data_IF_500433299501
#
_entry.id   IF_500433299501
#
_cell.length_a   1.000
_cell.length_b   1.000
_cell.length_c   1.000
_cell.angle_alpha   90.00
_cell.angle_beta   90.00
_cell.angle_gamma   90.00
#
_symmetry.space_group_name_H-M   'P 1'
#
loop_
_entity.id
_entity.type
_entity.pdbx_description
1 polymer ?
#
# COMPACT_ATOMS: atom_id res chain seq x y z
N UNK A 1 -27.44 3.62 19.31
CA UNK A 1 -28.38 2.42 18.91
C UNK A 1 -27.37 1.39 19.05
N UNK A 2 -28.02 0.83 20.12
CA UNK A 2 -27.24 -0.80 20.16
C UNK A 2 -28.32 -2.15 19.93
N UNK A 3 -29.04 -2.07 19.64
CA UNK A 3 -30.18 -2.84 20.08
C UNK A 3 -30.49 -3.74 17.99
N UNK A 4 -29.74 -3.60 17.41
CA UNK A 4 -29.81 -4.00 16.07
C UNK A 4 -28.96 -4.98 15.89
N UNK A 5 -29.76 -6.12 15.19
CA UNK A 5 -28.86 -7.65 14.95
C UNK A 5 -28.51 -7.48 13.14
N UNK A 6 -27.74 -7.11 12.26
CA UNK A 6 -27.22 -7.40 10.97
C UNK A 6 -27.77 -8.88 10.54
N UNK A 7 -28.32 -9.18 9.24
CA UNK A 7 -27.99 -10.36 8.68
C UNK A 7 -27.89 -10.08 7.26
N UNK A 8 -26.41 -10.92 6.68
CA UNK A 8 -26.02 -10.72 5.69
C UNK A 8 -25.35 -12.68 5.24
N UNK A 9 -25.80 -12.59 4.01
CA UNK A 9 -25.08 -13.72 3.22
C UNK A 9 -23.78 -13.61 3.22
N UNK A 10 -23.18 -14.58 3.66
CA UNK A 10 -21.34 -14.82 3.29
C UNK A 10 -21.29 -16.07 1.99
N UNK A 11 -21.68 -16.98 2.17
CA UNK A 11 -21.86 -17.98 1.29
C UNK A 11 -22.83 -18.38 0.48
N UNK A 12 -23.55 -18.31 -0.68
CA UNK A 12 -24.67 -19.23 -0.94
C UNK A 12 -24.41 -19.70 -2.81
N UNK A 13 -24.69 -21.03 -2.49
CA UNK A 13 -24.96 -21.74 -3.89
C UNK A 13 -26.19 -21.36 -4.30
N UNK A 14 -27.55 -21.39 -3.78
CA UNK A 14 -28.83 -21.86 -4.52
C UNK A 14 -29.47 -20.53 -4.61
N UNK A 15 -29.61 -19.43 -3.90
CA UNK A 15 -30.40 -18.20 -4.40
C UNK A 15 -30.20 -17.16 -3.38
N UNK A 16 -29.66 -15.92 -4.11
CA UNK A 16 -29.47 -15.27 -3.15
C UNK A 16 -30.80 -14.17 -2.44
N UNK A 17 -29.97 -13.61 -1.27
CA UNK A 17 -31.44 -12.84 -0.97
C UNK A 17 -30.62 -11.21 -0.44
N UNK A 18 -31.71 -10.27 0.21
CA UNK A 18 -31.42 -8.69 0.18
C UNK A 18 -31.08 -8.96 1.98
N UNK A 19 -29.97 -8.56 2.06
CA UNK A 19 -29.83 -8.41 3.59
C UNK A 19 -30.62 -7.36 4.09
N UNK A 20 -31.14 -8.11 5.38
CA UNK A 20 -31.70 -7.13 6.19
C UNK A 20 -31.31 -7.01 7.68
N UNK A 21 -32.00 -6.28 8.32
CA UNK A 21 -31.93 -5.95 9.76
C UNK A 21 -32.64 -6.10 10.77
N UNK A 22 -32.84 -6.87 11.85
CA UNK A 22 -34.30 -6.38 12.44
C UNK A 22 -33.74 -6.25 14.24
N UNK A 23 -34.95 -5.72 14.69
CA UNK A 23 -34.71 -5.40 16.52
C UNK A 23 -36.06 -6.32 17.43
N UNK A 24 -35.05 -6.18 18.47
CA UNK A 24 -35.83 -6.84 19.12
C UNK A 24 -36.91 -6.50 20.12
N UNK A 25 -38.41 -6.07 20.07
CA UNK A 25 -39.42 -5.47 20.54
C UNK A 25 -39.64 -5.86 22.06
N UNK A 26 -40.78 -4.84 22.87
CA UNK A 26 -40.80 -4.66 24.12
C UNK A 26 -41.23 -6.28 24.79
N UNK A 27 -42.00 -7.30 23.64
CA UNK A 27 -42.12 -8.08 23.54
C UNK A 27 -41.12 -9.66 23.33
N UNK A 28 -39.91 -8.99 23.30
CA UNK A 28 -39.13 -10.47 23.32
C UNK A 28 -39.22 -10.79 21.47
N UNK A 29 -39.77 -9.78 20.78
CA UNK A 29 -40.03 -10.66 19.46
C UNK A 29 -39.30 -9.94 18.30
N UNK A 30 -38.30 -10.61 17.23
CA UNK A 30 -38.10 -9.81 16.05
C UNK A 30 -38.93 -9.05 15.62
N UNK A 31 -38.83 -7.97 15.14
CA UNK A 31 -39.31 -7.44 14.08
C UNK A 31 -38.38 -6.64 13.16
N UNK A 32 -38.37 -6.67 11.78
CA UNK A 32 -37.64 -5.89 10.90
C UNK A 32 -37.64 -4.73 11.07
N UNK A 33 -36.53 -4.50 11.06
CA UNK A 33 -35.91 -2.72 11.19
C UNK A 33 -36.50 -1.74 9.90
N UNK A 34 -37.62 -1.06 9.89
CA UNK A 34 -37.78 -0.20 9.09
C UNK A 34 -37.11 0.85 8.52
N UNK A 35 -36.41 1.05 7.84
CA UNK A 35 -35.54 2.66 7.19
C UNK A 35 -34.09 1.89 7.53
N UNK A 36 -33.30 1.20 7.63
CA UNK A 36 -32.31 -0.13 7.65
C UNK A 36 -31.40 0.65 5.94
N UNK A 37 -31.29 1.33 5.94
CA UNK A 37 -30.41 1.52 4.93
C UNK A 37 -28.89 0.87 5.15
N UNK A 38 -28.82 -0.32 4.18
CA UNK A 38 -27.22 -0.91 4.38
C UNK A 38 -26.63 0.26 3.70
N UNK A 39 -25.62 0.44 4.28
CA UNK A 39 -24.24 1.11 3.39
C UNK A 39 -23.40 -0.15 2.65
N UNK A 40 -23.68 -0.19 0.89
CA UNK A 40 -23.06 -1.18 0.93
C UNK A 40 -21.96 -1.07 0.90
N UNK A 41 -20.97 -2.10 1.66
CA UNK A 41 -20.08 -2.18 1.64
C UNK A 41 -19.97 -2.82 0.36
N UNK A 42 -19.07 -1.52 -0.22
CA UNK A 42 -18.11 -1.93 -1.96
C UNK A 42 -18.44 -2.95 -1.99
N UNK A 43 -18.57 -4.26 -3.36
CA UNK A 43 -18.36 -5.46 -3.47
C UNK A 43 -17.17 -5.67 -4.33
N UNK A 44 -15.76 -5.53 -3.63
CA UNK A 44 -14.47 -5.59 -4.19
C UNK A 44 -13.35 -5.02 -2.71
N UNK A 45 -12.23 -6.26 -2.82
CA UNK A 45 -11.51 -5.60 -2.28
C UNK A 45 -11.15 -4.01 -2.53
N UNK A 46 -10.53 -3.29 -1.71
CA UNK A 46 -10.03 -1.43 -2.16
C UNK A 46 -9.32 -2.06 -3.15
N UNK A 47 -9.55 -1.18 -4.43
CA UNK A 47 -8.18 -1.65 -5.37
C UNK A 47 -7.02 -0.58 -4.87
N UNK A 48 -6.15 -1.43 -4.01
CA UNK A 48 -5.15 -0.84 -3.80
C UNK A 48 -4.48 -0.44 -4.81
N UNK A 49 -4.44 1.17 -4.91
CA UNK A 49 -3.49 1.82 -5.67
C UNK A 49 -1.96 1.27 -6.32
N UNK A 50 -2.14 1.63 -7.84
CA UNK A 50 -0.78 0.27 -7.84
C UNK A 50 0.37 1.30 -7.45
N UNK A 51 1.51 0.79 -6.61
CA UNK A 51 2.49 1.14 -6.03
C UNK A 51 3.13 2.04 -6.92
N UNK A 52 3.46 3.10 -7.05
CA UNK A 52 4.00 4.07 -7.70
C UNK A 52 5.18 5.38 -7.18
N UNK A 53 6.31 5.03 -7.60
CA UNK A 53 7.47 5.07 -6.68
C UNK A 53 7.66 7.33 -6.86
N UNK A 54 6.84 7.37 -7.99
CA UNK A 54 6.94 8.83 -8.18
C UNK A 54 5.67 9.98 -7.60
N UNK A 55 4.77 9.40 -7.34
CA UNK A 55 3.59 9.67 -6.85
C UNK A 55 3.45 9.56 -5.26
N UNK A 56 4.02 8.39 -4.82
CA UNK A 56 3.88 7.72 -3.00
C UNK A 56 4.58 8.14 -2.52
N UNK A 57 6.02 8.51 -2.95
CA UNK A 57 7.44 9.10 -2.06
C UNK A 57 7.94 10.40 -2.95
N UNK A 58 7.71 11.44 -1.62
CA UNK A 58 8.18 12.68 -1.93
C UNK A 58 10.06 12.92 -2.46
N UNK A 59 10.55 13.47 -2.98
CA UNK A 59 11.47 13.79 -3.48
C UNK A 59 12.86 13.62 -2.10
N UNK A 60 12.31 14.51 -1.30
CA UNK A 60 12.72 14.64 -0.32
C UNK A 60 13.14 13.14 1.02
N UNK A 61 12.28 12.69 0.81
CA UNK A 61 12.16 11.05 1.18
C UNK A 61 13.27 10.52 0.26
N UNK A 62 13.43 10.26 -0.71
CA UNK A 62 14.27 9.88 -1.58
C UNK A 62 15.31 10.23 -1.12
N UNK A 63 15.71 11.46 -1.30
CA UNK A 63 17.05 12.23 -0.52
C UNK A 63 17.41 11.65 0.83
N UNK A 64 16.63 11.96 1.49
CA UNK A 64 17.29 10.98 2.77
C UNK A 64 17.29 9.92 3.35
N UNK A 65 16.75 9.06 2.43
CA UNK A 65 16.81 7.67 2.03
C UNK A 65 18.58 7.19 1.39
N UNK A 66 18.35 7.85 0.24
CA UNK A 66 19.42 7.91 -0.45
C UNK A 66 20.68 7.81 0.15
N UNK A 67 20.91 9.08 0.60
CA UNK A 67 21.63 9.77 1.06
C UNK A 67 21.88 9.03 2.42
N UNK A 68 21.13 8.43 3.45
CA UNK A 68 21.93 7.52 4.42
C UNK A 68 21.94 5.53 3.83
N UNK A 69 21.44 5.52 2.50
CA UNK A 69 22.21 4.02 1.91
C UNK A 69 23.24 3.91 1.71
N UNK A 70 23.97 5.50 0.84
CA UNK A 70 25.01 5.49 -0.02
C UNK A 70 26.29 6.33 0.71
N UNK A 71 25.40 6.75 1.92
CA UNK A 71 26.72 7.23 3.13
C UNK A 71 27.01 6.10 4.12
N UNK A 72 26.82 5.05 3.80
CA UNK A 72 27.34 3.51 4.56
C UNK A 72 28.31 2.89 3.36
N UNK A 73 27.80 2.74 2.48
CA UNK A 73 28.85 2.13 0.73
C UNK A 73 28.47 2.85 -0.30
N UNK A 74 29.55 3.43 -0.91
CA UNK A 74 29.18 4.49 -1.60
C UNK A 74 28.81 3.81 -3.30
N UNK A 75 29.29 2.61 -3.16
CA UNK A 75 28.52 1.83 -4.35
C UNK A 75 27.95 0.66 -4.34
N UNK A 76 26.81 0.16 -5.12
CA UNK A 76 26.44 -1.02 -4.84
C UNK A 76 25.66 -2.50 -5.66
N UNK A 77 26.08 -3.35 -5.49
CA UNK A 77 25.53 -4.24 -6.72
C UNK A 77 23.85 -4.17 -6.75
N UNK A 78 23.13 -4.76 -7.75
CA UNK A 78 21.89 -4.72 -8.05
C UNK A 78 21.06 -5.09 -6.51
N UNK A 79 21.44 -6.82 -6.49
CA UNK A 79 20.85 -7.42 -5.17
C UNK A 79 20.89 -6.60 -3.50
N UNK A 80 22.51 -6.17 -3.68
CA UNK A 80 22.91 -5.38 -2.33
C UNK A 80 21.52 -4.06 -2.18
N UNK A 81 21.86 -3.69 -3.28
CA UNK A 81 21.10 -1.95 -3.49
C UNK A 81 19.29 -2.24 -2.98
N UNK A 82 19.23 -2.74 -3.56
CA UNK A 82 17.42 -3.67 -3.59
C UNK A 82 17.65 -3.87 -1.88
N UNK A 83 18.66 -4.56 -1.24
CA UNK A 83 18.44 -4.89 -0.02
C UNK A 83 18.39 -4.17 1.14
N UNK A 84 19.31 -2.92 0.64
CA UNK A 84 19.24 -1.70 1.26
C UNK A 84 18.71 -0.84 1.23
N UNK A 85 17.54 -0.39 0.68
CA UNK A 85 16.61 0.08 -0.02
C UNK A 85 15.52 -0.65 1.04
N UNK A 86 14.83 -1.48 0.69
CA UNK A 86 14.18 -2.53 1.97
C UNK A 86 14.41 -1.98 3.71
N UNK A 87 16.09 -2.32 3.54
CA UNK A 87 15.98 -1.74 4.93
C UNK A 87 15.88 0.04 5.41
N UNK A 88 16.38 0.75 4.48
CA UNK A 88 16.25 2.25 5.04
C UNK A 88 15.32 2.98 4.74
N UNK A 89 13.99 2.57 3.78
CA UNK A 89 13.16 3.62 3.42
C UNK A 89 11.71 3.58 3.93
N UNK A 90 11.73 2.40 5.07
CA UNK A 90 11.24 2.49 5.96
C UNK A 90 11.18 3.24 7.44
N UNK A 91 12.84 4.14 7.53
CA UNK A 91 12.93 5.19 8.37
C UNK A 91 12.11 6.30 8.09
N UNK A 92 12.27 6.85 6.46
CA UNK A 92 11.27 8.01 6.03
C UNK A 92 9.71 7.59 6.10
N UNK A 93 9.54 6.90 6.27
CA UNK A 93 8.17 6.25 6.32
C UNK A 93 7.42 5.08 5.22
N UNK A 94 8.07 4.74 4.29
CA UNK A 94 7.73 4.22 2.92
C UNK A 94 8.11 2.41 3.58
N UNK A 95 7.20 1.80 3.54
CA UNK A 95 7.12 0.36 3.28
C UNK A 95 7.53 -0.36 2.45
N UNK A 96 8.59 -0.81 2.25
CA UNK A 96 9.10 -1.89 0.62
C UNK A 96 8.62 -2.70 0.95
N UNK A 97 8.58 -3.98 -0.16
CA UNK A 97 8.80 -4.95 -0.66
C UNK A 97 9.53 -5.05 -1.90
N UNK A 98 10.36 -6.68 -1.75
CA UNK A 98 10.97 -6.48 -3.23
C UNK A 98 10.30 -6.55 -4.71
N UNK A 99 9.11 -6.52 -5.01
CA UNK A 99 8.31 -6.05 -6.33
C UNK A 99 9.06 -4.49 -6.17
N UNK A 100 8.30 -3.47 -5.15
CA UNK A 100 8.37 -2.66 -4.53
C UNK A 100 9.42 -1.98 -4.87
N UNK A 101 11.07 -2.45 -4.71
CA UNK A 101 11.98 -2.01 -4.60
C UNK A 101 12.62 -2.03 -5.92
N UNK A 102 11.97 -3.34 -6.88
CA UNK A 102 12.69 -3.38 -8.22
C UNK A 102 11.89 -2.08 -8.95
N UNK A 103 10.54 -1.75 -8.23
CA UNK A 103 10.28 -0.61 -9.33
C UNK A 103 10.74 0.87 -8.97
N UNK A 104 11.08 0.43 -7.70
CA UNK A 104 11.66 2.21 -7.54
C UNK A 104 12.77 2.07 -8.04
N UNK A 105 13.75 0.77 -7.87
CA UNK A 105 15.36 1.24 -8.43
C UNK A 105 15.19 1.44 -10.08
N UNK A 106 14.02 0.52 -10.60
CA UNK A 106 13.96 1.43 -12.37
C UNK A 106 13.77 2.79 -12.17
N UNK A 107 12.63 3.67 -11.48
CA UNK A 107 12.40 4.70 -11.39
C UNK A 107 13.42 5.41 -11.13
N UNK A 108 14.24 5.31 -10.08
CA UNK A 108 15.43 5.81 -9.46
C UNK A 108 16.43 6.05 -10.55
N UNK A 109 16.71 4.69 -11.49
CA UNK A 109 17.71 5.07 -12.39
C UNK A 109 17.44 5.69 -13.82
N UNK A 110 15.60 5.84 -13.84
CA UNK A 110 15.28 6.41 -14.83
C UNK A 110 15.44 8.29 -14.43
N UNK A 111 15.56 8.62 -13.31
CA UNK A 111 15.42 9.98 -13.11
C UNK A 111 16.67 10.18 -12.74
N UNK A 112 18.21 9.40 -13.12
CA UNK A 112 19.40 9.34 -12.99
C UNK A 112 19.39 9.91 -11.25
N UNK A 113 18.60 9.75 -10.50
CA UNK A 113 19.04 9.41 -8.84
C UNK A 113 20.22 8.52 -8.57
N UNK A 114 20.36 7.43 -9.22
CA UNK A 114 21.01 6.70 -9.15
C UNK A 114 21.60 5.74 -10.76
N UNK A 115 23.18 6.39 -10.44
CA UNK A 115 23.61 6.17 -11.60
C UNK A 115 24.65 4.63 -12.16
N UNK A 116 24.82 3.77 -13.32
CA UNK A 116 25.28 2.59 -13.55
C UNK A 116 26.86 2.98 -14.37
N UNK A 117 27.80 3.41 -13.35
CA UNK A 117 28.93 4.17 -14.49
C UNK A 117 29.72 2.84 -15.15
N UNK A 118 29.73 2.23 -14.32
CA UNK A 118 30.84 0.90 -14.70
C UNK A 118 30.39 -0.72 -14.56
N UNK A 119 28.80 -0.13 -15.27
CA UNK A 119 27.71 -1.52 -15.64
C UNK A 119 27.82 -2.86 -14.63
N UNK A 120 28.52 -2.50 -13.52
CA UNK A 120 28.25 -3.86 -12.28
C UNK A 120 27.65 -2.91 -10.85
N UNK A 121 27.59 -1.68 -11.02
CA UNK A 121 27.32 -0.88 -9.55
C UNK A 121 26.63 0.37 -9.35
N UNK A 122 25.86 0.25 -8.90
CA UNK A 122 25.15 1.47 -8.76
C UNK A 122 25.73 2.72 -7.64
N UNK A 123 25.91 3.92 -8.15
CA UNK A 123 26.20 4.91 -7.03
C UNK A 123 25.03 6.01 -7.31
N UNK A 124 25.30 7.16 -6.01
CA UNK A 124 24.02 7.85 -5.93
C UNK A 124 24.36 9.17 -6.72
N UNK A 125 24.09 10.15 -7.49
CA UNK A 125 24.10 11.41 -7.68
C UNK A 125 23.27 12.08 -7.31
N UNK A 126 24.18 13.52 -6.12
CA UNK A 126 22.44 14.01 -5.13
C UNK A 126 22.39 15.35 -6.37
N UNK A 127 22.97 15.72 -7.67
CA UNK A 127 22.56 16.75 -9.03
C UNK A 127 21.16 15.80 -9.55
N UNK A 128 20.36 15.34 -8.75
CA UNK A 128 19.33 14.95 -9.99
C UNK A 128 18.14 15.83 -9.94
N UNK A 129 17.19 15.82 -11.24
CA UNK A 129 16.09 16.75 -10.83
C UNK A 129 15.23 15.43 -11.07
N UNK A 130 13.83 15.85 -10.32
CA UNK A 130 12.73 14.84 -9.81
C UNK A 130 11.50 15.55 -10.76
#
# INVERSE_FOLDING_TARGET
>A
NSDISHVSAMHIRAMDFEPFAFRINDRALPELAEGYKLEARKPGRPVEEKFDPHKDISEQQHRIALEAVFGLKEEYGYKELEEALIKVYPTVGIKLNHQKAVTLITMLRNKRMVVQENGRKYSFKPDFHY
#
